data_IF_014853839648
#
_entry.id   IF_014853839648
#
_cell.length_a   1.000
_cell.length_b   1.000
_cell.length_c   1.000
_cell.angle_alpha   90.00
_cell.angle_beta   90.00
_cell.angle_gamma   90.00
#
_symmetry.space_group_name_H-M   'P 1'
#
loop_
_entity.id
_entity.type
_entity.pdbx_description
1 polymer ?
#
# COMPACT_ATOMS: atom_id res chain seq x y z
N UNK A 1 -2.80 49.31 43.77
CA UNK A 1 -2.53 48.57 43.08
C UNK A 1 -2.36 49.26 41.41
N UNK A 2 -1.35 49.88 41.24
CA UNK A 2 0.01 48.51 40.43
C UNK A 2 -0.21 47.99 39.13
N UNK A 3 0.25 49.01 38.40
CA UNK A 3 0.46 48.94 37.09
C UNK A 3 0.33 47.74 35.95
N UNK A 4 -0.02 47.59 34.09
CA UNK A 4 1.04 47.03 33.20
C UNK A 4 0.03 47.31 32.08
N UNK A 5 0.04 48.32 31.52
CA UNK A 5 0.96 48.96 30.07
C UNK A 5 1.39 47.66 29.38
N UNK A 6 1.00 47.61 27.84
CA UNK A 6 1.87 47.38 26.72
C UNK A 6 1.19 46.67 25.40
N UNK A 7 0.78 47.83 24.73
CA UNK A 7 0.66 46.63 23.11
C UNK A 7 2.24 46.21 22.71
N UNK A 8 2.47 44.82 22.19
CA UNK A 8 3.59 44.84 20.74
C UNK A 8 3.19 43.41 20.42
N UNK A 9 2.62 43.29 18.99
CA UNK A 9 3.66 43.44 17.88
C UNK A 9 4.44 41.94 17.40
N UNK A 10 4.31 41.37 16.25
CA UNK A 10 5.48 40.59 15.83
C UNK A 10 5.77 39.19 16.09
N UNK A 11 5.56 38.92 14.86
CA UNK A 11 6.39 37.89 14.00
C UNK A 11 6.42 36.17 14.25
N UNK A 12 5.97 35.94 12.92
CA UNK A 12 6.53 34.87 12.06
C UNK A 12 6.87 33.22 12.96
N UNK A 13 6.85 32.96 12.59
CA UNK A 13 7.34 31.25 11.97
C UNK A 13 6.81 29.76 11.59
N UNK A 14 6.71 29.32 10.66
CA UNK A 14 6.45 28.52 9.79
C UNK A 14 5.07 27.87 9.78
N UNK A 15 4.20 27.31 9.12
CA UNK A 15 5.15 26.06 7.89
C UNK A 15 4.21 26.64 6.85
N UNK A 16 4.41 27.48 5.43
CA UNK A 16 3.85 27.04 4.39
C UNK A 16 3.52 25.77 3.62
N UNK A 17 2.72 24.99 3.09
CA UNK A 17 2.56 23.39 2.52
C UNK A 17 1.16 23.05 2.90
N UNK A 18 0.32 23.86 2.93
CA UNK A 18 -1.33 22.99 1.90
C UNK A 18 -1.06 23.46 1.08
N UNK A 19 -0.88 22.44 0.49
CA UNK A 19 -1.17 22.10 -1.42
C UNK A 19 -2.33 21.15 -1.19
N UNK A 20 -3.35 21.28 -1.12
CA UNK A 20 -4.84 21.38 -0.96
C UNK A 20 -4.48 20.94 -3.03
N UNK A 21 -4.53 20.15 -3.06
CA UNK A 21 -4.57 20.02 -4.86
C UNK A 21 -5.49 18.96 -4.63
N UNK A 22 -6.52 19.05 -5.50
CA UNK A 22 -7.99 17.99 -6.36
C UNK A 22 -8.52 17.53 -5.03
N UNK A 23 -9.65 18.23 -4.14
CA UNK A 23 -10.56 17.61 -3.66
C UNK A 23 -11.98 18.78 -3.87
N UNK A 24 -12.43 18.88 -5.66
CA UNK A 24 -13.47 19.04 -5.52
C UNK A 24 -14.13 18.34 -7.05
N UNK A 25 -15.27 17.90 -6.13
CA UNK A 25 -16.87 17.52 -6.92
C UNK A 25 -16.62 15.76 -7.62
N UNK A 26 -16.58 14.80 -7.02
CA UNK A 26 -17.46 13.74 -7.92
C UNK A 26 -17.33 12.82 -6.41
N UNK A 27 -18.89 12.48 -6.19
CA UNK A 27 -19.46 11.81 -5.34
C UNK A 27 -19.27 10.58 -5.18
N UNK A 28 -19.07 10.00 -4.06
CA UNK A 28 -18.63 8.50 -3.61
C UNK A 28 -17.97 7.14 -4.55
N UNK A 29 -16.86 7.53 -4.52
CA UNK A 29 -15.37 6.51 -4.09
C UNK A 29 -14.05 7.16 -3.05
N UNK A 30 -14.66 6.58 -2.19
CA UNK A 30 -13.72 6.27 -1.32
C UNK A 30 -12.36 5.57 -1.87
N UNK A 31 -11.60 5.80 -2.37
CA UNK A 31 -10.49 5.63 -3.30
C UNK A 31 -9.66 4.97 -1.92
N UNK A 32 -9.29 4.14 -2.32
CA UNK A 32 -8.40 3.26 -0.94
C UNK A 32 -6.66 3.48 -1.44
N UNK A 33 -5.89 3.00 -0.83
CA UNK A 33 -4.57 3.25 -1.06
C UNK A 33 -4.18 2.17 -2.07
N UNK A 34 -5.03 0.94 -2.04
CA UNK A 34 -5.33 -0.12 -2.92
C UNK A 34 -5.85 -0.19 -3.82
N UNK A 35 -6.98 0.34 -4.06
CA UNK A 35 -7.22 0.72 -5.18
C UNK A 35 -6.60 2.04 -5.84
N UNK A 36 -5.56 2.82 -5.61
CA UNK A 36 -4.77 3.45 -6.20
C UNK A 36 -3.48 2.93 -6.50
N UNK A 37 -3.59 1.74 -5.86
CA UNK A 37 -2.18 1.19 -6.14
C UNK A 37 -2.00 0.07 -7.63
N UNK A 38 -3.58 -0.58 -7.71
CA UNK A 38 -4.33 -0.95 -8.31
C UNK A 38 -4.19 -0.89 -9.61
N UNK A 39 -5.00 0.73 -9.70
CA UNK A 39 -4.96 1.63 -10.20
C UNK A 39 -3.67 1.85 -11.37
N UNK A 40 -2.66 2.43 -10.76
CA UNK A 40 -1.29 2.87 -10.96
C UNK A 40 -0.79 1.65 -11.86
N UNK A 41 -0.48 0.00 -11.58
CA UNK A 41 0.14 -1.01 -11.50
C UNK A 41 -0.87 -1.01 -13.15
N UNK A 42 -2.15 -0.97 -12.96
CA UNK A 42 -2.76 -1.40 -14.28
C UNK A 42 -2.73 0.20 -15.78
N UNK A 43 -2.62 1.14 -15.18
CA UNK A 43 -2.09 1.92 -16.10
C UNK A 43 -0.42 2.54 -16.82
N UNK A 44 0.22 1.76 -15.90
CA UNK A 44 2.05 1.43 -16.86
C UNK A 44 1.86 0.49 -18.26
N UNK A 45 2.49 0.79 -18.86
CA UNK A 45 2.91 -0.21 -20.08
C UNK A 45 3.95 -1.26 -19.76
N UNK A 46 4.22 -0.86 -18.37
CA UNK A 46 4.88 -2.14 -18.56
C UNK A 46 4.78 -2.78 -17.13
N UNK A 47 5.28 -4.04 -16.89
CA UNK A 47 5.35 -4.71 -15.27
C UNK A 47 6.66 -4.34 -14.57
N UNK A 48 6.56 -4.02 -13.34
CA UNK A 48 7.41 -3.46 -12.36
C UNK A 48 7.69 -4.92 -11.88
N UNK A 49 8.37 -5.92 -12.40
CA UNK A 49 8.72 -7.46 -11.97
C UNK A 49 8.84 -7.33 -10.25
N UNK A 50 9.80 -6.02 -9.86
CA UNK A 50 10.30 -5.59 -8.77
C UNK A 50 8.83 -5.83 -7.81
N UNK A 51 7.81 -5.41 -8.29
CA UNK A 51 6.53 -5.39 -7.23
C UNK A 51 6.10 -6.43 -6.79
N UNK A 52 5.74 -7.22 -7.94
CA UNK A 52 5.46 -8.93 -8.10
C UNK A 52 6.44 -9.27 -7.08
N UNK A 53 7.31 -9.19 -6.60
CA UNK A 53 8.30 -9.79 -5.76
C UNK A 53 8.19 -9.33 -3.92
N UNK A 54 7.50 -8.28 -3.97
CA UNK A 54 7.11 -7.22 -2.41
C UNK A 54 5.50 -8.11 -2.02
N UNK A 55 4.77 -8.11 -2.71
CA UNK A 55 3.35 -7.54 -2.67
C UNK A 55 3.15 -8.96 -2.79
N UNK A 56 2.14 -9.45 -1.61
CA UNK A 56 1.32 -10.95 -1.37
C UNK A 56 0.30 -10.43 -1.36
N UNK A 57 -0.88 -11.43 -2.06
CA UNK A 57 -1.89 -11.05 -1.93
C UNK A 57 -2.83 -10.86 -0.74
N UNK A 58 -2.35 -11.52 0.64
CA UNK A 58 -2.22 -11.36 1.95
C UNK A 58 -2.08 -9.67 2.47
N UNK A 59 -1.15 -9.25 1.90
CA UNK A 59 -0.96 -7.65 2.18
C UNK A 59 -1.90 -6.48 2.12
N UNK A 60 -2.83 -7.48 1.17
CA UNK A 60 -4.21 -6.07 0.69
C UNK A 60 -5.46 -6.57 1.76
N UNK A 61 -5.52 -5.47 2.67
CA UNK A 61 -6.91 -5.76 3.52
C UNK A 61 -8.07 -5.74 2.75
N UNK A 62 -8.46 -5.17 1.62
CA UNK A 62 -9.77 -5.42 0.89
C UNK A 62 -9.38 -6.77 0.47
N UNK A 63 -10.98 -7.85 0.51
CA UNK A 63 -11.34 -8.72 0.08
C UNK A 63 -10.99 -8.72 -1.88
N UNK A 64 -11.69 -7.62 -2.20
CA UNK A 64 -11.43 -8.21 -4.05
C UNK A 64 -10.11 -7.45 -4.41
N UNK A 65 -9.30 -6.73 -3.79
CA UNK A 65 -8.05 -5.95 -3.88
C UNK A 65 -6.67 -7.33 -3.88
N UNK A 66 -7.49 -8.16 -2.77
CA UNK A 66 -6.72 -9.20 -2.72
C UNK A 66 -6.53 -10.36 -3.77
N UNK A 67 -8.17 -10.95 -4.01
CA UNK A 67 -8.26 -11.86 -4.72
C UNK A 67 -7.77 -11.25 -6.53
N UNK A 68 -8.17 -9.92 -6.80
CA UNK A 68 -7.63 -9.39 -7.85
C UNK A 68 -6.06 -9.16 -8.29
N UNK A 69 -5.23 -8.86 -7.04
CA UNK A 69 -3.73 -9.26 -6.94
C UNK A 69 -3.16 -10.31 -6.97
N UNK A 70 -4.21 -11.18 -6.44
CA UNK A 70 -3.49 -12.89 -6.43
C UNK A 70 -3.64 -13.09 -7.92
N UNK A 71 -4.92 -13.41 -8.74
CA UNK A 71 -5.15 -13.46 -10.17
C UNK A 71 -4.21 -12.47 -11.33
N UNK A 72 -3.53 -11.38 -11.15
CA UNK A 72 -2.59 -10.59 -11.04
C UNK A 72 -1.03 -11.56 -11.21
N UNK A 73 -0.84 -11.50 -9.65
CA UNK A 73 0.53 -12.22 -9.91
C UNK A 73 0.08 -13.86 -10.31
N UNK A 74 -0.67 -14.77 -10.38
CA UNK A 74 -1.18 -16.05 -11.46
C UNK A 74 -0.78 -15.95 -12.75
N UNK A 75 -1.21 -14.53 -13.30
CA UNK A 75 -1.10 -14.47 -14.53
C UNK A 75 0.58 -13.84 -15.01
N UNK A 76 1.34 -13.05 -14.16
CA UNK A 76 2.38 -13.23 -13.77
C UNK A 76 3.32 -13.85 -13.99
N UNK A 77 3.45 -14.69 -12.92
CA UNK A 77 4.28 -15.94 -12.51
C UNK A 77 3.88 -16.91 -13.85
N UNK A 78 2.97 -17.40 -14.08
CA UNK A 78 2.65 -18.29 -15.89
C UNK A 78 3.13 -18.06 -16.96
N UNK A 79 2.66 -16.47 -17.10
CA UNK A 79 2.69 -15.99 -18.50
C UNK A 79 4.19 -14.97 -19.05
N UNK A 80 4.82 -15.05 -17.86
CA UNK A 80 5.63 -14.01 -17.77
C UNK A 80 5.56 -12.65 -18.72
N UNK A 81 4.65 -11.98 -18.75
CA UNK A 81 4.00 -10.75 -19.80
C UNK A 81 5.38 -9.66 -19.69
N UNK A 82 5.23 -8.81 -20.93
CA UNK A 82 6.11 -7.76 -20.91
C UNK A 82 5.38 -6.73 -20.71
N UNK A 83 4.11 -6.56 -20.21
CA UNK A 83 3.12 -5.57 -20.66
C UNK A 83 2.03 -5.80 -20.01
N UNK A 84 1.15 -4.61 -19.07
CA UNK A 84 0.30 -4.59 -18.87
C UNK A 84 -0.96 -4.79 -19.11
N UNK A 85 -0.95 -4.84 -20.56
CA UNK A 85 -2.87 -4.96 -21.54
C UNK A 85 -2.31 -6.56 -21.85
N UNK A 86 -1.46 -7.41 -21.58
CA UNK A 86 -1.81 -9.10 -21.72
C UNK A 86 -1.37 -9.65 -20.01
N UNK A 87 -1.98 -8.34 -19.32
CA UNK A 87 -2.22 -9.01 -18.03
C UNK A 87 -3.73 -9.46 -18.00
N UNK A 88 -4.41 -7.42 -18.28
CA UNK A 88 -5.81 -7.00 -18.50
C UNK A 88 -6.46 -8.02 -19.55
N UNK A 89 -6.08 -8.34 -20.69
CA UNK A 89 -6.68 -9.41 -21.79
C UNK A 89 -6.39 -11.19 -21.28
N UNK A 90 -5.72 -11.16 -20.05
CA UNK A 90 -5.72 -12.75 -19.34
C UNK A 90 -6.97 -12.72 -18.23
N UNK A 91 -7.36 -11.84 -17.67
CA UNK A 91 -7.69 -11.62 -16.70
C UNK A 91 -9.02 -12.10 -16.90
N UNK A 92 -10.02 -12.70 -15.97
CA UNK A 92 -11.35 -13.44 -15.69
C UNK A 92 -11.86 -12.05 -15.71
N UNK A 93 -13.22 -12.61 -16.85
CA UNK A 93 -14.29 -11.09 -16.72
C UNK A 93 -15.21 -10.89 -15.70
N UNK A 94 -15.39 -11.53 -14.89
CA UNK A 94 -15.43 -11.29 -13.32
C UNK A 94 -15.10 -10.05 -12.82
N UNK A 95 -14.18 -9.80 -13.23
CA UNK A 95 -12.94 -8.58 -13.20
C UNK A 95 -13.30 -7.75 -13.27
N UNK A 96 -14.11 -7.27 -15.31
CA UNK A 96 -13.87 -6.28 -15.63
C UNK A 96 -14.56 -5.38 -14.91
N UNK A 97 -15.39 -5.39 -14.16
CA UNK A 97 -16.22 -4.55 -13.71
C UNK A 97 -15.27 -3.66 -12.45
N UNK A 98 -14.30 -4.75 -12.13
CA UNK A 98 -13.27 -3.94 -11.10
C UNK A 98 -12.21 -3.20 -11.89
N UNK A 99 -11.96 -3.88 -13.08
CA UNK A 99 -10.56 -3.21 -14.14
C UNK A 99 -11.93 -1.51 -14.37
N UNK A 100 -12.72 -1.29 -14.66
CA UNK A 100 -13.76 -0.83 -15.30
C UNK A 100 -13.61 0.72 -13.78
N UNK A 101 -13.58 0.35 -12.59
CA UNK A 101 -13.84 1.10 -11.67
C UNK A 101 -12.05 1.94 -11.39
N UNK A 102 -11.02 0.88 -11.46
CA UNK A 102 -10.03 1.14 -11.36
C UNK A 102 -9.23 2.24 -12.29
N UNK A 103 -10.17 2.05 -13.41
CA UNK A 103 -9.43 3.17 -14.93
C UNK A 103 -9.90 4.73 -14.39
N UNK A 104 -11.25 4.96 -13.75
CA UNK A 104 -11.92 6.08 -13.41
C UNK A 104 -11.15 6.39 -12.12
N UNK A 105 -9.98 6.00 -11.31
CA UNK A 105 -9.25 6.51 -10.27
C UNK A 105 -8.45 7.57 -11.28
N UNK A 106 -8.25 9.01 -10.87
CA UNK A 106 -7.32 10.17 -11.15
C UNK A 106 -6.06 9.73 -10.73
N UNK A 107 -5.32 9.53 -11.58
CA UNK A 107 -3.81 9.41 -11.60
C UNK A 107 -3.39 10.55 -12.17
N UNK A 108 -2.19 10.64 -11.20
CA UNK A 108 -1.53 12.40 -12.05
C UNK A 108 -0.84 12.05 -13.31
N UNK A 109 -1.42 13.41 -14.05
CA UNK A 109 -0.72 13.24 -15.64
C UNK A 109 0.64 13.46 -15.30
N UNK A 110 1.30 13.77 -14.61
CA UNK A 110 2.98 14.01 -14.08
C UNK A 110 3.42 12.40 -14.62
N UNK A 111 2.46 11.46 -14.69
CA UNK A 111 3.08 9.62 -14.60
C UNK A 111 2.84 9.25 -15.90
N UNK A 112 2.66 10.33 -16.71
CA UNK A 112 3.48 9.94 -17.92
C UNK A 112 4.69 9.42 -18.34
N UNK A 113 5.48 10.16 -17.26
CA UNK A 113 7.04 9.67 -17.41
C UNK A 113 7.06 8.19 -16.75
N UNK A 114 7.64 7.74 -18.02
CA UNK A 114 7.70 5.67 -17.21
C UNK A 114 8.78 5.78 -15.86
N UNK A 115 9.63 6.65 -15.72
CA UNK A 115 10.25 6.65 -14.48
C UNK A 115 9.72 6.95 -13.05
N UNK A 116 8.92 8.16 -13.16
CA UNK A 116 7.83 8.24 -12.51
C UNK A 116 7.00 7.54 -12.07
N UNK A 117 6.04 6.95 -12.74
CA UNK A 117 5.06 6.26 -12.52
C UNK A 117 6.01 4.92 -11.99
N UNK A 118 6.77 4.63 -12.68
CA UNK A 118 7.59 3.09 -11.62
C UNK A 118 7.97 3.24 -10.33
N UNK A 119 8.46 4.53 -10.38
CA UNK A 119 8.54 4.85 -8.80
C UNK A 119 7.38 5.11 -7.43
N UNK A 120 6.24 5.44 -8.25
CA UNK A 120 5.16 5.69 -7.36
C UNK A 120 4.70 4.40 -7.34
N UNK A 121 4.36 3.82 -7.95
CA UNK A 121 4.29 2.40 -7.75
C UNK A 121 4.54 2.07 -7.05
N UNK A 122 6.01 1.58 -7.15
CA UNK A 122 6.72 1.19 -5.90
C UNK A 122 6.66 1.50 -4.81
N UNK A 123 6.72 3.15 -4.62
CA UNK A 123 6.52 3.67 -2.76
C UNK A 123 5.01 3.35 -2.40
N UNK A 124 4.08 2.91 -3.57
CA UNK A 124 2.56 3.45 -2.75
C UNK A 124 2.72 1.23 -2.57
N UNK A 125 3.02 0.47 -3.09
CA UNK A 125 3.46 -0.57 -3.03
C UNK A 125 3.89 -1.05 -1.79
N UNK A 126 5.11 -0.32 -1.66
CA UNK A 126 5.69 -0.64 -0.40
C UNK A 126 5.22 -0.34 0.68
N UNK A 127 4.64 1.08 1.12
CA UNK A 127 3.42 1.34 1.81
C UNK A 127 2.67 0.37 2.52
N UNK A 128 1.75 -0.17 1.48
CA UNK A 128 0.73 -1.46 1.55
C UNK A 128 1.78 -2.44 2.17
N UNK A 129 2.65 -3.03 1.95
CA UNK A 129 3.42 -4.11 2.74
C UNK A 129 3.82 -3.61 4.02
N UNK A 130 4.36 -2.27 4.02
CA UNK A 130 4.72 -1.87 5.37
C UNK A 130 3.41 -1.57 6.48
N UNK A 131 2.11 -1.44 5.97
CA UNK A 131 1.25 -1.81 6.52
C UNK A 131 0.53 -2.82 7.28
N UNK A 132 0.44 -4.30 5.97
CA UNK A 132 0.50 -5.16 5.60
C UNK A 132 1.40 -6.07 6.97
N UNK A 133 2.50 -6.06 7.30
CA UNK A 133 3.51 -6.75 7.95
C UNK A 133 3.06 -6.09 9.25
N UNK A 134 2.85 -4.60 9.65
CA UNK A 134 2.52 -4.11 11.28
C UNK A 134 1.30 -4.65 11.66
N UNK A 135 0.15 -5.16 11.06
CA UNK A 135 -0.98 -5.96 11.05
C UNK A 135 -0.43 -6.83 11.39
N UNK A 136 0.15 -7.62 10.50
CA UNK A 136 0.37 -9.23 10.83
C UNK A 136 1.40 -9.05 12.71
N UNK A 137 2.38 -8.60 12.61
CA UNK A 137 2.98 -8.55 13.39
C UNK A 137 2.02 -8.79 14.97
N UNK A 138 0.69 -7.31 15.18
CA UNK A 138 0.12 -7.16 15.73
C UNK A 138 -0.73 -8.32 16.18
N UNK A 139 -1.08 -9.07 14.91
CA UNK A 139 -2.35 -10.19 15.07
C UNK A 139 -1.23 -11.77 16.27
N UNK A 140 0.23 -11.85 15.27
CA UNK A 140 0.90 -12.51 16.03
C UNK A 140 0.96 -11.87 17.57
N UNK A 141 1.05 -11.27 17.84
CA UNK A 141 1.76 -10.59 19.21
C UNK A 141 0.59 -11.16 20.29
N UNK A 142 -0.62 -11.07 19.55
CA UNK A 142 -1.51 -11.02 20.67
C UNK A 142 -2.16 -12.69 20.74
N UNK A 143 -1.75 -13.31 19.63
CA UNK A 143 -1.30 -15.05 19.50
C UNK A 143 -0.56 -15.82 20.59
N UNK A 144 1.08 -14.32 20.36
CA UNK A 144 1.67 -14.86 21.44
C UNK A 144 1.44 -15.08 23.00
N UNK A 145 0.59 -13.84 23.33
CA UNK A 145 0.13 -13.65 24.56
C UNK A 145 -1.43 -15.14 24.85
N UNK A 146 -1.63 -15.25 24.24
CA UNK A 146 -3.03 -16.50 24.28
C UNK A 146 -1.90 -17.46 24.22
N UNK A 147 -0.72 -17.80 23.71
CA UNK A 147 0.04 -19.33 23.35
C UNK A 147 0.55 -18.82 25.48
N UNK A 148 1.11 -17.84 25.88
CA UNK A 148 1.58 -17.87 26.86
C UNK A 148 0.61 -18.40 27.69
N UNK A 149 -0.69 -17.77 28.12
CA UNK A 149 -1.79 -18.00 29.17
C UNK A 149 -2.26 -19.15 28.96
N UNK A 150 -2.26 -19.74 28.37
CA UNK A 150 -2.50 -21.85 27.95
C UNK A 150 -1.17 -22.19 28.34
N UNK A 151 0.47 -21.48 28.52
CA UNK A 151 1.45 -22.34 28.51
C UNK A 151 1.69 -23.49 27.29
N UNK A 152 1.59 -23.29 26.13
CA UNK A 152 1.69 -23.99 24.86
C UNK A 152 3.00 -23.31 24.49
N UNK A 153 3.95 -24.52 24.96
CA UNK A 153 5.51 -23.84 25.10
C UNK A 153 6.28 -23.53 23.16
N UNK A 154 5.59 -24.64 22.46
CA UNK A 154 5.37 -24.94 20.93
C UNK A 154 5.04 -24.04 20.11
N UNK A 155 3.72 -23.33 20.51
CA UNK A 155 3.35 -22.31 19.72
C UNK A 155 4.09 -21.30 20.17
N UNK A 156 4.22 -20.94 20.91
CA UNK A 156 5.16 -19.86 21.73
C UNK A 156 6.25 -19.79 20.91
N UNK A 157 7.27 -20.89 20.76
CA UNK A 157 8.38 -21.12 19.67
C UNK A 157 8.14 -20.23 18.63
N UNK A 158 7.15 -21.10 18.00
CA UNK A 158 6.39 -21.15 16.90
C UNK A 158 6.33 -19.56 15.89
N UNK A 159 5.76 -18.90 17.04
CA UNK A 159 5.03 -17.62 16.61
C UNK A 159 6.44 -16.92 17.13
N UNK A 160 7.18 -17.25 17.96
CA UNK A 160 8.32 -16.17 18.34
C UNK A 160 9.26 -15.79 16.63
N UNK A 161 9.69 -17.13 16.19
CA UNK A 161 10.16 -17.26 15.16
C UNK A 161 9.27 -16.49 13.87
N UNK A 162 8.40 -16.21 14.13
CA UNK A 162 7.31 -16.11 12.77
C UNK A 162 7.37 -14.41 12.82
N UNK A 163 7.33 -13.96 14.51
CA UNK A 163 7.27 -12.35 14.59
C UNK A 163 8.66 -12.00 14.16
N UNK A 164 10.15 -12.73 14.84
CA UNK A 164 11.77 -12.31 14.42
C UNK A 164 11.04 -11.93 12.68
N UNK A 165 11.15 -12.93 12.15
CA UNK A 165 11.45 -13.14 11.08
C UNK A 165 10.61 -11.95 10.01
N UNK A 166 8.86 -11.42 10.72
CA UNK A 166 8.26 -10.48 10.17
C UNK A 166 8.88 -8.71 10.54
N UNK A 167 9.76 -9.33 11.47
CA UNK A 167 10.11 -7.78 12.21
C UNK A 167 11.55 -7.89 11.08
N UNK A 168 12.17 -8.25 10.74
CA UNK A 168 13.62 -8.45 9.62
C UNK A 168 12.73 -7.81 8.48
N UNK A 169 12.05 -8.43 7.83
CA UNK A 169 11.28 -7.69 6.56
C UNK A 169 10.60 -6.68 6.66
N UNK A 170 9.98 -5.91 8.00
CA UNK A 170 9.39 -4.55 8.06
C UNK A 170 10.21 -3.76 8.16
N UNK A 171 11.40 -3.99 8.61
CA UNK A 171 13.31 -3.57 8.88
C UNK A 171 13.41 -2.93 7.42
N UNK A 172 13.45 -4.24 6.71
CA UNK A 172 14.27 -4.59 5.22
C UNK A 172 13.12 -3.09 4.12
N UNK A 173 11.45 -3.50 4.51
CA UNK A 173 11.02 -2.22 3.98
C UNK A 173 11.09 -0.85 4.31
N UNK A 174 11.70 -0.61 5.00
CA UNK A 174 11.72 0.90 5.78
C UNK A 174 13.52 1.15 5.56
N UNK A 175 14.33 0.18 4.73
CA UNK A 175 15.85 0.59 4.51
C UNK A 175 16.22 1.08 3.36
N UNK A 176 15.49 0.92 2.69
CA UNK A 176 15.44 1.52 1.23
C UNK A 176 14.96 2.43 1.29
N UNK A 177 15.98 3.00 0.89
CA UNK A 177 15.47 4.85 0.75
C UNK A 177 16.49 5.69 -0.64
#
# INVERSE_FOLDING_TARGET
>A
MAQAVEKKMGDIGGTEGQRDIAGKDREGQNTTMEDYFLALFLAGDRIIAEIAKILEPEDFLGERQRLFWGKIRDIINRLQPKNTAKIIGSLPKDFNDFVDQLSLINISPAFSEEELWAQETFQVGRRIKRKSLARQLLQISDSLKEAQRKKDNDKILMLTTKFNKLSEKLREVREIT
#
